data_IF_179403261486
#
_entry.id   IF_179403261486
#
_cell.length_a   1.000
_cell.length_b   1.000
_cell.length_c   1.000
_cell.angle_alpha   90.00
_cell.angle_beta   90.00
_cell.angle_gamma   90.00
#
_symmetry.space_group_name_H-M   'P 1'
#
loop_
_entity.id
_entity.type
_entity.pdbx_description
1 polymer ?
#
# COMPACT_ATOMS: atom_id res chain seq x y z
N UNK A 1 -0.33 -24.80 -0.74
CA UNK A 1 0.93 -24.10 -2.31
C UNK A 1 0.34 -23.22 -2.87
N UNK A 2 0.37 -21.88 -2.65
CA UNK A 2 1.34 -21.45 -2.14
C UNK A 2 1.02 -20.55 -0.33
N UNK A 3 1.47 -21.16 0.41
CA UNK A 3 1.91 -20.44 1.56
C UNK A 3 2.86 -19.64 1.66
N UNK A 4 2.57 -18.25 1.10
CA UNK A 4 3.70 -17.36 0.52
C UNK A 4 4.49 -17.05 2.09
N UNK A 5 5.97 -16.87 2.37
CA UNK A 5 6.90 -16.51 3.30
C UNK A 5 6.43 -14.98 3.13
N UNK A 6 5.79 -14.60 2.82
CA UNK A 6 5.76 -12.89 3.06
C UNK A 6 5.26 -12.34 4.07
N UNK A 7 4.00 -13.44 4.82
CA UNK A 7 3.17 -13.07 5.81
C UNK A 7 3.74 -13.17 6.73
N UNK A 8 4.91 -12.45 7.20
CA UNK A 8 5.40 -12.80 8.78
C UNK A 8 5.38 -10.62 8.88
N UNK A 9 5.28 -10.47 7.77
CA UNK A 9 4.96 -8.60 8.18
C UNK A 9 2.84 -8.25 8.23
N UNK A 10 2.57 -8.90 8.34
CA UNK A 10 1.19 -9.11 8.66
C UNK A 10 0.86 -9.54 10.36
N UNK A 11 1.77 -10.34 11.09
CA UNK A 11 2.17 -10.86 12.10
C UNK A 11 2.89 -9.01 13.07
N UNK A 12 3.24 -8.39 12.64
CA UNK A 12 4.14 -6.83 13.06
C UNK A 12 3.02 -6.05 12.84
N UNK A 13 2.20 -5.78 11.58
CA UNK A 13 1.70 -4.83 11.35
C UNK A 13 -0.26 -5.26 10.90
N UNK A 14 -0.73 -5.49 12.31
CA UNK A 14 -1.85 -6.35 12.24
C UNK A 14 -3.05 -5.60 10.79
N UNK A 15 -3.30 -5.99 9.90
CA UNK A 15 -4.13 -5.43 8.58
C UNK A 15 -5.27 -4.74 9.90
N UNK A 16 -5.64 -3.56 10.11
CA UNK A 16 -7.11 -2.66 10.28
C UNK A 16 -7.43 -2.74 9.05
N UNK A 17 -8.78 -3.17 8.69
CA UNK A 17 -9.71 -2.81 7.62
C UNK A 17 -8.95 -2.42 6.41
N UNK A 18 -8.55 -3.08 5.71
CA UNK A 18 -7.67 -2.59 4.40
C UNK A 18 -8.49 -1.36 3.33
N UNK A 19 -8.40 -0.25 4.15
CA UNK A 19 -9.10 0.87 3.35
C UNK A 19 -8.08 1.02 1.87
N UNK A 20 -8.98 0.72 0.70
CA UNK A 20 -7.61 1.26 -0.32
C UNK A 20 -8.14 2.20 -0.45
N UNK A 21 -6.82 3.15 -0.63
CA UNK A 21 -6.44 4.57 -0.57
C UNK A 21 -6.35 4.66 -1.97
N UNK A 22 -6.59 3.99 -3.18
CA UNK A 22 -6.53 4.52 -4.70
C UNK A 22 -5.65 3.17 -5.67
N UNK A 23 -5.52 4.44 -6.18
CA UNK A 23 -4.54 3.06 -7.63
C UNK A 23 -3.21 4.14 -8.03
N UNK A 24 -2.31 3.14 -7.89
CA UNK A 24 -1.37 3.53 -8.52
C UNK A 24 -1.14 3.82 -10.08
N UNK A 25 -0.49 4.86 -10.56
CA UNK A 25 -0.29 5.76 -11.74
C UNK A 25 1.25 5.40 -12.47
N UNK A 26 2.21 5.63 -11.56
CA UNK A 26 3.73 6.01 -11.94
C UNK A 26 4.16 5.62 -10.59
N UNK A 27 5.31 5.09 -10.96
CA UNK A 27 6.97 4.69 -9.81
C UNK A 27 7.88 5.23 -10.37
N UNK A 28 8.96 5.61 -9.26
CA UNK A 28 10.51 4.64 -9.56
C UNK A 28 11.06 5.22 -8.37
N UNK A 29 12.19 4.49 -8.45
CA UNK A 29 13.50 4.41 -7.04
C UNK A 29 13.73 6.22 -6.84
N UNK A 30 13.42 6.95 -7.69
CA UNK A 30 14.40 8.59 -7.63
C UNK A 30 12.94 9.14 -6.64
N UNK A 31 11.82 9.02 -7.21
CA UNK A 31 10.72 10.28 -7.55
C UNK A 31 9.64 9.30 -5.93
N UNK A 32 9.47 8.18 -6.41
CA UNK A 32 8.88 7.39 -5.48
C UNK A 32 7.63 7.18 -6.46
N UNK A 33 6.48 6.62 -5.77
CA UNK A 33 5.30 6.52 -6.48
C UNK A 33 4.42 7.56 -6.31
N UNK A 34 3.59 7.74 -7.67
CA UNK A 34 2.12 8.46 -7.77
C UNK A 34 1.19 8.00 -7.87
N UNK A 35 0.32 8.06 -6.79
CA UNK A 35 -1.16 7.27 -6.56
C UNK A 35 -2.17 8.24 -6.57
N UNK A 36 -3.16 7.90 -7.75
CA UNK A 36 -4.72 8.48 -8.00
C UNK A 36 -5.23 7.96 -6.46
N UNK A 37 -5.67 9.30 -5.66
CA UNK A 37 -6.39 8.45 -4.42
C UNK A 37 -8.00 8.53 -4.54
N UNK A 38 -8.35 7.55 -3.94
CA UNK A 38 -9.90 7.38 -3.80
C UNK A 38 -10.64 8.50 -3.52
N UNK A 39 -11.76 9.05 -4.21
CA UNK A 39 -12.82 10.05 -3.18
C UNK A 39 -12.90 9.79 -1.89
N UNK A 40 -13.15 8.77 -1.31
CA UNK A 40 -13.26 8.33 0.31
C UNK A 40 -12.35 8.46 1.11
N UNK A 41 -10.73 8.40 0.38
CA UNK A 41 -10.11 8.29 1.46
C UNK A 41 -9.29 9.90 1.69
N UNK A 42 -9.40 10.05 3.12
CA UNK A 42 -9.50 11.28 3.64
C UNK A 42 -7.69 11.55 4.18
N UNK A 43 -7.61 11.94 3.12
CA UNK A 43 -6.51 13.30 3.15
C UNK A 43 -5.20 13.58 3.72
N UNK A 44 -6.48 15.00 4.57
CA UNK A 44 -6.42 15.52 5.28
C UNK A 44 -6.03 14.82 7.24
N UNK A 45 -6.71 13.73 7.61
CA UNK A 45 -6.66 12.71 8.11
C UNK A 45 -5.47 11.26 8.13
N UNK A 46 -4.92 11.35 6.84
CA UNK A 46 -3.07 10.72 6.32
C UNK A 46 -1.96 11.48 7.12
N UNK A 47 -1.53 11.06 8.19
CA UNK A 47 -0.42 11.56 8.68
C UNK A 47 0.42 10.99 7.90
N UNK A 48 1.64 12.21 7.69
CA UNK A 48 2.69 11.48 7.07
C UNK A 48 3.86 10.53 7.57
N UNK A 49 4.50 9.84 6.95
CA UNK A 49 5.35 8.81 7.98
C UNK A 49 4.60 7.55 8.29
N UNK A 50 3.64 7.38 7.52
CA UNK A 50 2.76 6.05 7.94
C UNK A 50 3.05 5.23 6.65
N UNK A 51 3.56 3.72 7.17
CA UNK A 51 3.71 2.90 5.70
C UNK A 51 2.41 2.73 4.99
N UNK A 52 2.21 2.28 3.84
CA UNK A 52 1.40 2.03 3.19
C UNK A 52 1.90 0.95 2.55
N UNK A 53 0.93 -0.26 2.48
CA UNK A 53 1.11 -1.78 1.26
C UNK A 53 0.89 -1.50 -0.15
N UNK A 54 1.58 -2.05 -0.73
CA UNK A 54 0.73 -1.66 -2.53
C UNK A 54 1.10 -3.21 -3.07
N UNK A 55 0.20 -3.75 -3.22
CA UNK A 55 -0.34 -4.78 -4.14
C UNK A 55 -0.30 -5.24 -5.27
N UNK A 56 0.73 -5.21 -6.24
CA UNK A 56 0.92 -5.49 -7.41
C UNK A 56 0.11 -7.02 -8.03
N UNK A 57 -0.72 -6.78 -9.23
CA UNK A 57 -1.16 -8.12 -9.71
C UNK A 57 0.13 -8.99 -10.36
N UNK A 58 0.98 -8.42 -10.34
CA UNK A 58 2.13 -9.75 -11.32
C UNK A 58 3.66 -9.22 -10.62
N UNK A 59 3.69 -8.26 -10.29
CA UNK A 59 5.06 -7.56 -9.64
C UNK A 59 4.52 -7.28 -8.34
N UNK A 60 5.73 -7.64 -7.60
CA UNK A 60 6.00 -6.52 -6.10
C UNK A 60 6.94 -5.70 -6.57
N UNK A 61 6.58 -4.53 -6.04
CA UNK A 61 7.09 -3.21 -6.17
C UNK A 61 7.80 -2.77 -5.13
#
# INVERSE_FOLDING_TARGET
MADNEFNDFDAFFPRAVTQKLGMVMSGSLSKGLEVKLDPSAPIEEMAVGRYVIIEGEQLKF
#
